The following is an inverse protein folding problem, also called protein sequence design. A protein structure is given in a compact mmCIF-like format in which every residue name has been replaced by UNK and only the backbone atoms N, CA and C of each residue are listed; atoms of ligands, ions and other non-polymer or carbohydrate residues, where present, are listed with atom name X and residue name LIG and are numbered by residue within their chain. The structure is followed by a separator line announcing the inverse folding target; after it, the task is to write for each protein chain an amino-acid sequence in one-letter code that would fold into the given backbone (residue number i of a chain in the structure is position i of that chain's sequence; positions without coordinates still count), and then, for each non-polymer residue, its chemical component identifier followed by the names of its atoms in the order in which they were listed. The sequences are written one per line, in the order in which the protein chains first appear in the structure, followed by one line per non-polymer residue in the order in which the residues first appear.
data_IF_658339161941
#
_entry.id   IF_658339161941
#
_cell.length_a   1.000
_cell.length_b   1.000
_cell.length_c   1.000
_cell.angle_alpha   90.00
_cell.angle_beta   90.00
_cell.angle_gamma   90.00
#
_symmetry.space_group_name_H-M   'P 1'
#
loop_
_entity.id
_entity.type
_entity.pdbx_description
1 polymer ?
#
# COMPACT_ATOMS: atom_id res chain seq x y z
N UNK A 1 15.00 -9.36 14.13
CA UNK A 1 14.67 -7.85 14.97
C UNK A 1 13.39 -8.08 15.40
N UNK A 2 14.13 -7.37 16.79
CA UNK A 2 12.50 -7.65 17.91
C UNK A 2 11.75 -6.06 18.17
N UNK A 3 11.00 -5.73 16.89
CA UNK A 3 10.37 -4.26 17.14
C UNK A 3 9.84 -4.03 18.62
N UNK A 4 10.37 -2.71 18.82
CA UNK A 4 9.66 -2.60 19.84
C UNK A 4 7.99 -2.44 19.90
N UNK A 5 7.34 -2.92 21.19
CA UNK A 5 5.82 -3.07 21.59
C UNK A 5 5.47 -2.12 21.06
N UNK A 6 5.57 -0.23 21.14
CA UNK A 6 5.13 1.32 20.54
C UNK A 6 5.42 1.23 19.13
N UNK A 7 6.27 0.25 18.67
CA UNK A 7 6.29 0.68 16.69
C UNK A 7 5.30 -0.72 16.34
N UNK A 8 5.43 -1.41 16.52
CA UNK A 8 4.36 -3.04 16.32
C UNK A 8 2.88 -2.50 16.53
N UNK A 9 2.43 -1.80 17.73
CA UNK A 9 0.95 -1.36 17.66
C UNK A 9 1.13 -0.03 17.01
N UNK A 10 2.27 0.40 16.67
CA UNK A 10 1.51 1.86 15.41
C UNK A 10 1.54 1.67 14.26
N UNK A 11 2.62 0.55 14.48
CA UNK A 11 2.03 -0.19 12.75
C UNK A 11 0.82 -1.21 12.76
N UNK A 12 0.71 -1.61 13.51
CA UNK A 12 -0.41 -2.59 13.54
C UNK A 12 -1.68 -1.84 13.24
N UNK A 13 -2.28 -0.58 14.14
CA UNK A 13 -3.17 0.21 14.20
C UNK A 13 -3.31 0.93 12.86
N UNK A 14 -1.92 1.83 11.82
CA UNK A 14 -2.18 2.09 10.71
C UNK A 14 -2.45 1.89 9.82
N UNK A 15 -1.80 0.21 9.86
CA UNK A 15 -2.31 -0.95 8.75
C UNK A 15 -4.40 -1.05 8.61
N UNK A 16 -4.11 -1.49 10.02
CA UNK A 16 -5.47 -1.90 10.24
C UNK A 16 -6.92 -0.69 10.01
N UNK A 17 -6.04 1.05 10.13
CA UNK A 17 -6.96 1.91 9.08
C UNK A 17 -7.20 2.25 7.92
N UNK A 18 -6.34 1.65 7.24
CA UNK A 18 -6.07 1.19 5.69
C UNK A 18 -7.63 0.43 5.08
N UNK A 19 -7.99 -0.25 5.67
CA UNK A 19 -9.31 -0.52 5.48
C UNK A 19 -10.57 0.14 5.63
N UNK A 20 -11.22 0.20 6.43
CA UNK A 20 -12.20 1.14 6.96
C UNK A 20 -11.71 2.26 6.04
N UNK A 21 -10.62 3.26 5.32
CA UNK A 21 -10.42 4.95 4.55
C UNK A 21 -10.60 4.08 3.61
N UNK A 22 -10.29 2.90 3.41
CA UNK A 22 -10.59 2.38 1.39
C UNK A 22 -11.93 1.92 1.54
N UNK A 23 -12.90 1.34 2.39
CA UNK A 23 -14.93 1.40 2.13
C UNK A 23 -15.12 2.63 2.11
N UNK A 24 -14.76 3.90 3.04
CA UNK A 24 -14.99 4.92 2.25
C UNK A 24 -15.00 5.56 1.56
N UNK A 25 -13.85 5.54 0.73
CA UNK A 25 -13.52 5.95 -0.34
C UNK A 25 -14.02 5.78 -1.47
N UNK A 26 -14.53 4.29 -1.93
CA UNK A 26 -14.82 3.51 -2.95
C UNK A 26 -15.93 3.68 -3.62
N UNK A 27 -17.36 4.10 -2.47
CA UNK A 27 -18.73 4.51 -3.11
C UNK A 27 -18.63 5.97 -3.78
N UNK A 28 -17.42 6.62 -3.05
CA UNK A 28 -16.91 8.03 -3.48
C UNK A 28 -16.64 8.46 -4.91
N UNK A 29 -15.68 7.17 -5.33
CA UNK A 29 -15.12 7.66 -6.49
C UNK A 29 -14.71 6.13 -7.13
N UNK A 30 -14.43 5.98 -8.26
CA UNK A 30 -13.84 4.71 -9.03
C UNK A 30 -12.55 4.04 -8.19
N UNK A 31 -12.77 2.87 -7.80
CA UNK A 31 -11.40 2.02 -7.52
C UNK A 31 -10.09 2.62 -7.70
N UNK A 32 -9.87 3.10 -9.27
CA UNK A 32 -8.92 3.16 -9.98
C UNK A 32 -8.27 4.96 -9.49
N UNK A 33 -9.30 6.00 -9.37
CA UNK A 33 -9.29 6.98 -8.92
C UNK A 33 -8.50 7.33 -7.66
N UNK A 34 -9.39 6.62 -6.72
CA UNK A 34 -8.97 6.39 -5.13
C UNK A 34 -7.73 5.88 -4.98
N UNK A 35 -6.79 5.05 -5.84
CA UNK A 35 -5.63 4.33 -5.52
C UNK A 35 -4.77 5.62 -6.36
N UNK A 36 -4.78 5.65 -7.68
CA UNK A 36 -4.03 7.05 -8.37
C UNK A 36 -3.89 8.21 -7.39
N UNK A 37 -5.17 9.08 -6.62
CA UNK A 37 -4.66 9.67 -5.86
C UNK A 37 -3.94 9.66 -4.16
N UNK A 38 -3.74 8.33 -4.12
CA UNK A 38 -3.50 7.54 -2.59
C UNK A 38 -1.99 7.34 -3.28
N UNK A 39 -1.63 7.06 -3.86
CA UNK A 39 -0.29 6.87 -4.49
C UNK A 39 0.40 7.81 -4.86
N UNK A 40 -0.44 8.73 -5.55
CA UNK A 40 0.58 10.29 -6.09
C UNK A 40 0.66 10.97 -4.73
N UNK A 41 -0.24 10.93 -3.50
CA UNK A 41 0.10 11.65 -2.37
C UNK A 41 1.52 11.05 -1.76
N UNK A 42 1.39 9.35 -1.75
CA UNK A 42 2.32 8.91 -0.78
C UNK A 42 3.53 9.09 -1.83
N UNK A 43 3.57 9.57 -2.95
CA UNK A 43 5.00 9.74 -4.27
C UNK A 43 5.97 11.10 -3.65
N UNK A 44 4.78 12.15 -3.85
CA UNK A 44 5.26 13.60 -3.23
C UNK A 44 5.40 13.46 -1.57
N UNK A 45 5.12 12.83 -0.56
CA UNK A 45 5.48 12.70 0.73
C UNK A 45 6.81 12.53 0.70
N UNK A 46 7.08 11.02 -0.12
CA UNK A 46 8.45 9.88 0.04
C UNK A 46 9.24 11.13 -0.73
N UNK A 47 8.96 11.46 -1.97
CA UNK A 47 9.73 12.38 -2.51
C UNK A 47 10.37 13.49 -2.01
N UNK A 48 9.52 14.50 -1.18
CA UNK A 48 9.67 15.39 -0.31
C UNK A 48 10.49 14.85 1.01
N UNK A 49 10.60 14.05 1.37
CA UNK A 49 11.45 13.57 2.57
C UNK A 49 12.64 12.99 2.26
N UNK A 50 12.99 12.29 0.85
CA UNK A 50 14.07 12.23 0.36
C UNK A 50 14.61 13.20 -0.13
N UNK A 51 13.98 14.18 -0.35
CA UNK A 51 14.93 15.37 -1.25
C UNK A 51 15.30 15.88 -0.04
N UNK A 52 14.32 16.47 0.91
CA UNK A 52 15.03 16.99 2.29
C UNK A 52 16.33 16.29 2.56
N UNK A 53 15.95 15.07 2.79
CA UNK A 53 17.71 14.23 3.05
C UNK A 53 18.89 13.99 2.15
N UNK A 54 18.41 14.87 1.11
CA UNK A 54 19.15 14.90 0.17
C UNK A 54 19.71 13.21 -0.19
N UNK A 55 18.72 12.21 -0.20
CA UNK A 55 19.02 11.02 -0.61
C UNK A 55 19.53 10.83 -2.32
N UNK A 56 20.57 9.65 -2.18
CA UNK A 56 20.72 9.79 -3.56
C UNK A 56 19.58 8.64 -4.61
N UNK A 57 18.94 9.34 -5.94
CA UNK A 57 17.83 9.10 -6.47
C UNK A 57 18.50 7.50 -7.44
N UNK A 58 17.77 6.62 -7.18
CA UNK A 58 18.38 5.28 -8.24
C UNK A 58 18.32 5.89 -9.82
N UNK A 59 19.17 5.34 -10.31
CA UNK A 59 19.57 5.85 -12.14
C UNK A 59 19.10 4.53 -12.15
N UNK A 60 18.97 4.56 -13.86
CA UNK A 60 19.27 3.44 -14.90
C UNK A 60 18.47 2.34 -14.44
N UNK A 61 19.04 0.75 -14.79
CA UNK A 61 18.54 -0.64 -14.20
C UNK A 61 18.22 -0.55 -13.20
N UNK A 62 18.48 0.02 -11.72
CA UNK A 62 17.80 0.05 -10.33
C UNK A 62 16.30 1.30 -10.29
N UNK A 63 16.50 2.06 -11.37
CA UNK A 63 15.20 2.48 -11.06
C UNK A 63 14.45 2.12 -11.72
N UNK A 64 14.53 1.12 -12.88
CA UNK A 64 13.39 0.30 -13.86
C UNK A 64 13.20 -1.12 -12.98
N UNK A 65 13.99 -1.20 -12.22
CA UNK A 65 13.53 -2.47 -11.13
C UNK A 65 12.89 -2.10 -9.48
N UNK A 66 13.09 -0.77 -9.17
CA UNK A 66 12.40 -0.15 -8.34
C UNK A 66 11.08 -0.20 -8.68
N UNK A 67 10.69 0.65 -9.84
CA UNK A 67 9.57 0.61 -10.58
C UNK A 67 8.65 -0.58 -10.76
N UNK A 68 8.97 -1.64 -11.15
CA UNK A 68 8.55 -2.88 -11.82
C UNK A 68 7.73 -3.40 -10.39
N UNK A 69 9.05 -3.46 -9.38
CA UNK A 69 8.48 -4.20 -8.06
C UNK A 69 7.54 -3.70 -7.33
N UNK A 70 7.83 -2.03 -7.70
CA UNK A 70 6.73 -0.94 -6.94
C UNK A 70 4.88 -1.70 -7.56
N UNK A 71 5.09 -1.74 -9.00
CA UNK A 71 3.94 -1.91 -9.26
C UNK A 71 3.31 -3.46 -9.14
N UNK A 72 4.19 -3.98 -9.26
CA UNK A 72 3.86 -6.03 -8.63
C UNK A 72 3.36 -5.84 -7.30
N UNK A 73 4.04 -5.16 -6.44
CA UNK A 73 3.85 -5.73 -5.25
C UNK A 73 2.98 -4.94 -4.31
N UNK A 74 2.95 -3.53 -4.83
CA UNK A 74 1.71 -2.17 -4.34
C UNK A 74 0.64 -1.94 -5.28
N UNK A 75 1.06 -1.83 -6.65
CA UNK A 75 -0.16 -1.43 -7.82
C UNK A 75 -1.02 -2.81 -8.14
N UNK A 76 -0.49 -4.22 -8.28
CA UNK A 76 -1.47 -4.97 -8.76
C UNK A 76 -2.46 -5.79 -7.51
N UNK A 77 -1.71 -6.05 -5.79
CA UNK A 77 -1.89 -6.41 -5.21
C UNK A 77 -3.53 -4.96 -4.48
N UNK A 78 -3.20 -4.13 -4.09
CA UNK A 78 -4.17 -2.83 -3.87
C UNK A 78 -5.53 -2.85 -4.70
N UNK A 79 -4.97 -3.47 -6.55
CA UNK A 79 -5.78 -2.46 -7.53
C UNK A 79 -7.08 -4.02 -7.24
N UNK A 80 -5.95 -5.45 -7.26
CA UNK A 80 -7.48 -6.19 -6.92
C UNK A 80 -8.06 -6.16 -5.38
N UNK A 81 -7.59 -6.11 -4.50
CA UNK A 81 -8.37 -5.26 -3.28
C UNK A 81 -9.19 -4.46 -3.55
N UNK A 82 -8.88 -3.60 -4.42
CA UNK A 82 -10.26 -2.65 -4.50
C UNK A 82 -11.24 -2.92 -5.48
N UNK A 83 -11.11 -3.41 -6.45
CA UNK A 83 -11.96 -4.25 -7.28
C UNK A 83 -12.43 -5.18 -6.87
N UNK A 84 -12.54 -5.87 -5.97
CA UNK A 84 -12.59 -7.09 -4.47
C UNK A 84 -14.05 -5.90 -4.29
N UNK A 85 -13.56 -5.22 -3.65
CA UNK A 85 -14.33 -4.12 -2.55
C UNK A 85 -15.58 -3.91 -3.24
N UNK A 86 -15.06 -3.08 -4.86
CA UNK A 86 -16.34 -2.54 -5.29
C UNK A 86 -17.50 -3.44 -5.89
N UNK A 87 -16.79 -4.65 -5.79
CA UNK A 87 -17.60 -5.64 -6.25
C UNK A 87 -18.63 -6.40 -5.27
N UNK A 88 -18.42 -5.68 -3.96
CA UNK A 88 -19.29 -5.83 -2.72
C UNK A 88 -18.60 -6.73 -1.73
N UNK A 89 -17.45 -7.02 -2.02
CA UNK A 89 -16.49 -7.97 -0.76
C UNK A 89 -16.61 -7.33 0.00
N UNK A 90 -16.74 -8.36 1.57
CA UNK A 90 -16.68 -7.09 2.60
C UNK A 90 -15.27 -7.64 2.91
N UNK A 91 -15.20 -6.11 3.29
CA UNK A 91 -13.64 -5.64 3.59
C UNK A 91 -12.94 -6.50 4.77
N UNK A 92 -13.71 -7.18 5.61
CA UNK A 92 -12.84 -7.85 6.76
C UNK A 92 -12.15 -9.31 5.78
N UNK A 93 -12.99 -9.53 4.85
CA UNK A 93 -12.48 -10.77 3.73
C UNK A 93 -11.30 -10.35 3.00
N UNK A 94 -11.42 -9.17 2.59
CA UNK A 94 -10.24 -8.46 1.81
C UNK A 94 -9.12 -8.65 2.52
N UNK A 95 -8.90 -8.12 3.63
CA UNK A 95 -8.07 -7.74 5.24
C UNK A 95 -7.74 -8.81 5.39
N UNK A 96 -8.49 -10.08 5.62
CA UNK A 96 -7.95 -11.69 5.74
C UNK A 96 -7.33 -12.20 4.64
N UNK A 97 -7.27 -12.04 3.50
CA UNK A 97 -6.86 -12.37 2.26
C UNK A 97 -5.35 -11.49 2.21
N UNK A 98 -5.42 -10.17 2.45
CA UNK A 98 -4.21 -9.50 2.29
C UNK A 98 -3.19 -9.96 3.50
N UNK A 99 -3.91 -10.39 4.79
CA UNK A 99 -3.21 -10.55 5.93
C UNK A 99 -2.09 -12.11 5.81
N UNK A 100 -3.10 -12.97 4.76
CA UNK A 100 -1.86 -14.13 3.95
C UNK A 100 -1.12 -13.97 3.44
N UNK A 101 -0.22 -12.51 3.09
CA UNK A 101 1.03 -12.14 2.14
C UNK A 101 2.40 -13.03 2.92
N UNK A 102 2.71 -12.77 4.27
CA UNK A 102 3.62 -13.22 5.37
C UNK A 102 3.50 -15.08 4.90
N UNK A 103 2.47 -15.59 4.81
CA UNK A 103 2.37 -17.33 4.21
C UNK A 103 3.19 -17.59 3.13
N UNK A 104 2.38 -16.81 1.93
CA UNK A 104 3.02 -17.16 0.78
C UNK A 104 4.54 -16.52 0.15
N UNK A 105 5.13 -15.50 1.66
CA UNK A 105 6.45 -15.27 1.59
C UNK A 105 7.55 -16.35 2.35
N UNK A 106 6.67 -17.09 3.28
CA UNK A 106 7.72 -17.78 4.31
C UNK A 106 7.82 -19.17 3.89
N UNK A 107 7.16 -19.75 2.40
CA UNK A 107 7.49 -20.73 1.46
C UNK A 107 8.47 -20.69 0.52
#
# INVERSE_FOLDING_TARGET
MKLSPTLAAATAISFALGFPFGTLAVPASTPATVMLVRFTVSAVIIGAIAAAMKLPWPRGRQAYHAAIVGIVSQGFQFLGVYIALDHGVPPAIAALIVAMNPVLTAV
#
